data_IF_725354604760
#
_entry.id   IF_725354604760
#
_cell.length_a   1.000
_cell.length_b   1.000
_cell.length_c   1.000
_cell.angle_alpha   90.00
_cell.angle_beta   90.00
_cell.angle_gamma   90.00
#
_symmetry.space_group_name_H-M   'P 1'
#
loop_
_entity.id
_entity.type
_entity.pdbx_description
1 polymer ?
#
# COMPACT_ATOMS: atom_id res chain seq x y z
N UNK A 1 4.28 -10.35 -9.13
CA UNK A 1 4.75 -10.47 -7.58
C UNK A 1 6.09 -9.83 -8.38
N UNK A 2 6.19 -8.37 -8.38
CA UNK A 2 7.16 -7.30 -8.22
C UNK A 2 8.00 -7.56 -6.69
N UNK A 3 8.44 -9.01 -6.38
CA UNK A 3 9.15 -8.72 -4.98
C UNK A 3 9.74 -8.40 -4.96
N UNK A 4 10.69 -7.02 -5.24
CA UNK A 4 12.08 -6.82 -5.34
C UNK A 4 11.50 -5.33 -5.02
N UNK A 5 12.28 -4.63 -4.00
CA UNK A 5 12.68 -3.82 -3.48
C UNK A 5 12.93 -2.87 -4.51
N UNK A 6 11.79 -1.95 -4.92
CA UNK A 6 11.79 -1.03 -5.86
C UNK A 6 12.11 0.21 -5.83
N UNK A 7 12.23 1.17 -6.94
CA UNK A 7 13.33 2.37 -6.70
C UNK A 7 12.11 3.89 -6.12
N UNK A 8 11.49 3.25 -5.25
CA UNK A 8 10.19 4.02 -5.50
C UNK A 8 9.98 4.94 -4.12
N UNK A 9 10.82 4.83 -3.36
CA UNK A 9 11.33 5.63 -2.06
C UNK A 9 11.74 6.64 -2.88
N UNK A 10 11.07 8.08 -2.00
CA UNK A 10 11.87 9.33 -2.20
C UNK A 10 12.86 9.54 -1.71
N UNK A 11 13.98 9.36 -1.71
CA UNK A 11 15.31 9.28 -0.54
C UNK A 11 15.47 10.91 -0.62
N UNK A 12 15.03 11.84 -1.06
CA UNK A 12 15.69 13.38 -0.67
C UNK A 12 14.68 13.96 0.24
N UNK A 13 13.71 13.53 0.59
CA UNK A 13 13.51 13.72 1.62
C UNK A 13 13.39 13.49 2.80
N UNK A 14 14.77 13.95 3.72
CA UNK A 14 15.05 14.27 4.76
C UNK A 14 14.27 13.78 5.92
N UNK A 15 15.29 12.82 7.01
CA UNK A 15 15.20 12.47 7.90
C UNK A 15 13.92 12.65 9.14
N UNK A 16 13.49 13.42 8.82
CA UNK A 16 12.38 14.49 9.49
C UNK A 16 10.64 13.89 9.07
N UNK A 17 10.76 12.99 8.46
CA UNK A 17 9.28 12.51 7.97
C UNK A 17 9.21 11.44 8.96
N UNK A 18 10.55 10.48 9.35
CA UNK A 18 10.17 8.87 10.21
C UNK A 18 9.96 9.25 11.69
N UNK A 19 10.73 10.92 12.25
CA UNK A 19 11.16 11.19 13.17
C UNK A 19 9.59 11.45 14.14
N UNK A 20 8.29 11.78 12.63
CA UNK A 20 7.22 11.53 13.32
C UNK A 20 6.24 10.57 14.27
N UNK A 21 7.20 9.27 13.88
CA UNK A 21 6.06 8.33 14.24
C UNK A 21 6.36 8.07 15.34
N UNK A 22 5.85 7.95 16.67
CA UNK A 22 5.78 7.39 18.05
C UNK A 22 6.47 5.98 18.39
N UNK A 23 7.61 5.86 18.60
CA UNK A 23 8.24 4.66 18.85
C UNK A 23 7.18 3.92 19.61
N UNK A 24 6.78 2.13 18.82
CA UNK A 24 5.92 1.05 19.29
C UNK A 24 6.66 0.82 21.00
N UNK A 25 5.77 0.97 21.88
CA UNK A 25 6.01 0.41 22.90
C UNK A 25 5.15 -0.63 22.75
N UNK A 26 5.60 -1.96 22.96
CA UNK A 26 4.24 -3.16 23.36
C UNK A 26 3.79 -3.09 24.40
N UNK A 27 2.40 -2.70 23.43
CA UNK A 27 1.10 -2.90 24.69
C UNK A 27 0.20 -3.98 24.53
N UNK A 28 0.33 -4.73 25.87
CA UNK A 28 -0.50 -5.87 26.77
C UNK A 28 -1.75 -6.38 25.73
N UNK A 29 -1.83 -7.83 25.31
CA UNK A 29 -3.08 -8.48 24.84
C UNK A 29 -3.76 -8.05 25.82
N UNK A 30 -5.32 -7.47 25.94
CA UNK A 30 -6.12 -7.97 26.73
C UNK A 30 -6.62 -8.95 27.32
N UNK A 31 -6.47 -10.09 27.95
CA UNK A 31 -7.01 -11.20 28.55
C UNK A 31 -6.38 -12.17 29.14
N UNK A 32 -6.08 -11.32 30.72
CA UNK A 32 -5.84 -12.42 31.78
C UNK A 32 -7.03 -11.77 33.05
N UNK A 33 -8.30 -11.59 32.85
CA UNK A 33 -8.39 -11.44 34.37
C UNK A 33 -9.01 -12.26 34.83
N UNK A 34 -8.66 -13.01 36.23
CA UNK A 34 -9.27 -14.00 36.86
C UNK A 34 -10.27 -13.51 38.09
N UNK A 35 -11.33 -14.14 37.57
CA UNK A 35 -12.36 -14.25 38.36
C UNK A 35 -12.25 -13.88 39.63
N UNK A 36 -12.93 -12.47 40.05
CA UNK A 36 -13.28 -12.99 41.94
C UNK A 36 -14.45 -11.78 41.72
N UNK A 37 -15.47 -12.18 42.88
CA UNK A 37 -16.87 -11.91 42.97
C UNK A 37 -16.54 -10.65 43.99
N UNK A 38 -17.56 -9.58 43.96
CA UNK A 38 -18.26 -8.85 45.18
C UNK A 38 -19.38 -7.64 44.72
N UNK A 39 -20.58 -7.62 45.31
CA UNK A 39 -21.30 -6.66 44.50
C UNK A 39 -21.12 -5.71 45.47
N UNK A 40 -21.82 -4.74 44.21
CA UNK A 40 -22.58 -3.31 44.95
C UNK A 40 -23.23 -2.45 43.79
N UNK A 41 -24.86 -2.51 43.72
CA UNK A 41 -25.37 -0.86 43.23
C UNK A 41 -24.75 0.28 42.52
N UNK A 42 -25.94 0.31 41.64
CA UNK A 42 -25.76 0.82 40.33
C UNK A 42 -26.30 2.43 40.46
N UNK A 43 -25.44 3.53 39.56
CA UNK A 43 -26.08 4.47 38.63
C UNK A 43 -26.04 4.65 37.45
N UNK A 44 -27.00 4.78 37.01
CA UNK A 44 -27.32 4.95 35.60
C UNK A 44 -26.84 6.25 34.84
N UNK A 45 -25.41 6.27 34.57
CA UNK A 45 -24.73 8.03 33.67
C UNK A 45 -25.07 7.32 32.04
N UNK A 46 -25.66 7.45 31.80
CA UNK A 46 -25.81 7.42 30.13
C UNK A 46 -24.15 8.17 29.68
N UNK A 47 -23.52 7.43 29.16
CA UNK A 47 -22.16 7.78 28.55
C UNK A 47 -22.28 8.28 27.16
N UNK A 48 -22.80 9.07 26.56
CA UNK A 48 -22.20 9.59 25.07
C UNK A 48 -21.20 9.03 24.47
N UNK A 49 -20.98 8.23 23.29
CA UNK A 49 -19.63 7.30 23.12
C UNK A 49 -19.69 8.65 22.23
N UNK A 50 -18.41 9.86 21.95
CA UNK A 50 -17.94 10.30 21.62
C UNK A 50 -16.89 8.98 21.31
N UNK A 51 -16.75 8.96 19.60
CA UNK A 51 -16.07 8.40 19.03
C UNK A 51 -14.77 9.11 18.80
N UNK A 52 -13.98 8.42 19.57
CA UNK A 52 -12.46 9.46 19.53
C UNK A 52 -11.84 8.76 18.33
N UNK A 53 -11.75 9.35 17.19
CA UNK A 53 -10.83 9.79 16.23
C UNK A 53 -9.53 9.58 16.20
N UNK A 54 -9.00 8.70 17.22
CA UNK A 54 -7.69 8.39 17.52
C UNK A 54 -6.74 7.81 16.24
N UNK A 55 -5.48 8.92 15.95
CA UNK A 55 -4.75 8.55 15.06
C UNK A 55 -4.50 7.10 15.04
N UNK A 56 -4.30 6.10 13.75
CA UNK A 56 -3.73 5.11 13.21
C UNK A 56 -2.55 5.42 13.50
N UNK A 57 -1.83 5.11 14.46
CA UNK A 57 -0.53 4.27 14.37
C UNK A 57 -0.76 3.50 13.83
N UNK A 58 0.10 3.56 12.25
CA UNK A 58 0.09 2.42 11.06
C UNK A 58 1.01 0.95 11.86
N UNK A 59 0.25 0.47 11.59
CA UNK A 59 0.71 -1.17 12.14
C UNK A 59 1.26 -1.66 10.79
N UNK A 60 2.18 -1.22 10.44
CA UNK A 60 3.17 -1.60 8.93
C UNK A 60 4.55 -3.17 9.60
N UNK A 61 4.32 -3.98 9.15
CA UNK A 61 5.46 -5.03 9.68
C UNK A 61 6.73 -4.13 8.88
N UNK A 62 6.81 -3.28 7.94
CA UNK A 62 7.81 -2.58 7.35
C UNK A 62 8.25 -1.57 8.14
N UNK A 63 9.43 -1.21 9.51
CA UNK A 63 9.70 -0.08 10.20
C UNK A 63 10.81 0.80 9.07
N UNK A 64 10.21 2.13 9.41
CA UNK A 64 10.42 3.54 8.87
C UNK A 64 12.38 3.37 8.54
N UNK A 65 13.08 3.05 9.54
CA UNK A 65 14.21 3.08 9.79
C UNK A 65 15.14 1.82 8.66
N UNK A 66 14.40 0.56 8.67
CA UNK A 66 14.81 -0.22 7.82
C UNK A 66 14.50 0.17 6.24
N UNK A 67 13.57 1.07 5.63
CA UNK A 67 13.57 1.88 4.65
C UNK A 67 14.39 2.42 4.23
N UNK A 68 14.69 3.29 5.33
CA UNK A 68 16.05 4.18 4.94
C UNK A 68 17.03 2.91 4.43
N UNK A 69 17.75 2.33 5.61
CA UNK A 69 18.85 1.54 5.06
C UNK A 69 18.90 1.31 3.89
N UNK A 70 17.93 -0.03 3.46
CA UNK A 70 17.49 -0.61 2.68
C UNK A 70 17.66 0.47 1.22
N UNK A 71 17.47 1.53 1.39
CA UNK A 71 17.33 2.96 0.23
C UNK A 71 18.87 3.12 0.12
N UNK A 72 19.51 3.55 1.59
CA UNK A 72 20.89 3.61 1.33
C UNK A 72 21.43 2.90 0.49
N UNK A 73 21.21 1.44 0.88
CA UNK A 73 22.11 -0.25 0.19
C UNK A 73 21.77 0.47 -1.44
N UNK A 74 20.85 0.49 -1.26
CA UNK A 74 20.20 0.35 -3.25
C UNK A 74 20.69 1.89 -4.12
N UNK A 75 20.68 2.77 -2.90
CA UNK A 75 21.47 3.91 -4.03
C UNK A 75 22.84 3.97 -4.32
N UNK A 76 23.76 3.31 -3.48
CA UNK A 76 24.75 3.50 -3.44
C UNK A 76 25.72 4.95 -3.26
N UNK A 77 26.17 5.39 -4.46
CA UNK A 77 26.90 6.77 -5.04
C UNK A 77 25.95 7.72 -5.43
N UNK A 78 24.91 7.07 -5.95
CA UNK A 78 23.99 8.27 -6.75
C UNK A 78 23.06 9.18 -6.23
N UNK A 79 23.13 10.19 -6.33
CA UNK A 79 21.93 10.92 -5.30
C UNK A 79 20.62 10.38 -5.71
N UNK A 80 20.00 10.96 -4.53
CA UNK A 80 18.39 10.12 -3.86
C UNK A 80 17.54 10.87 -4.70
N UNK A 81 17.63 11.93 -5.38
CA UNK A 81 17.03 12.63 -6.28
C UNK A 81 17.01 12.09 -8.32
N UNK A 82 18.10 11.32 -8.06
CA UNK A 82 18.24 10.98 -9.06
C UNK A 82 17.38 9.89 -10.16
N UNK A 83 16.93 10.15 -11.10
CA UNK A 83 15.65 9.88 -11.64
C UNK A 83 15.44 7.98 -11.87
N UNK A 84 16.72 7.78 -12.17
CA UNK A 84 17.38 6.06 -12.11
C UNK A 84 17.27 5.50 -10.53
N UNK A 85 16.86 6.27 -9.44
CA UNK A 85 16.51 5.73 -8.51
C UNK A 85 15.17 5.72 -7.51
N UNK A 86 15.23 7.05 -7.97
CA UNK A 86 13.98 7.60 -7.54
C UNK A 86 12.62 8.05 -8.47
N UNK A 87 11.72 7.02 -9.00
CA UNK A 87 10.65 7.08 -9.79
C UNK A 87 10.02 8.53 -9.87
N UNK A 88 10.25 9.06 -8.53
CA UNK A 88 9.30 10.18 -8.26
C UNK A 88 9.53 11.30 -8.85
N UNK A 89 10.58 11.45 -9.50
CA UNK A 89 11.91 12.92 -9.99
C UNK A 89 11.64 12.13 -11.59
N UNK A 90 11.54 10.69 -12.42
CA UNK A 90 11.23 11.02 -13.38
C UNK A 90 10.44 11.31 -14.25
N UNK A 91 10.69 11.52 -15.69
CA UNK A 91 9.47 12.05 -16.31
C UNK A 91 8.90 10.49 -16.56
N UNK A 92 7.14 10.96 -16.42
CA UNK A 92 6.49 9.41 -16.56
C UNK A 92 5.60 9.68 -17.87
N UNK A 93 5.89 10.28 -18.73
CA UNK A 93 5.17 10.51 -19.55
C UNK A 93 5.49 9.14 -20.84
N UNK A 94 4.64 8.52 -21.18
CA UNK A 94 5.12 7.07 -22.31
C UNK A 94 5.09 5.75 -21.54
N UNK A 95 5.13 5.78 -20.56
CA UNK A 95 4.89 5.05 -19.46
C UNK A 95 3.46 4.20 -20.11
N UNK A 96 3.51 2.82 -20.09
CA UNK A 96 2.12 1.99 -20.52
C UNK A 96 1.15 1.94 -19.47
N UNK A 97 -0.15 1.46 -19.49
CA UNK A 97 -1.28 1.37 -18.67
C UNK A 97 -0.57 1.02 -16.97
N UNK A 98 -1.02 1.47 -16.33
CA UNK A 98 -0.80 1.05 -14.41
C UNK A 98 -1.82 0.79 -13.85
N UNK A 99 -1.38 -0.60 -13.31
CA UNK A 99 -2.13 -0.62 -12.03
C UNK A 99 -1.64 -0.60 -10.40
N UNK A 100 -1.64 0.06 -9.71
CA UNK A 100 -1.12 0.46 -8.35
C UNK A 100 -1.98 -0.13 -7.17
N UNK A 101 -1.95 -0.80 -6.29
CA UNK A 101 -2.25 -1.21 -5.18
C UNK A 101 -1.72 -0.54 -3.66
N UNK A 102 -2.12 0.13 -2.68
CA UNK A 102 -1.51 0.69 -1.43
C UNK A 102 -2.48 0.02 -0.41
N UNK A 103 -1.74 -0.51 0.55
CA UNK A 103 -2.61 -0.67 1.78
C UNK A 103 -2.64 0.61 2.45
N UNK A 104 -3.86 0.67 3.22
CA UNK A 104 -3.95 2.05 3.95
C UNK A 104 -3.46 2.30 5.40
N UNK A 105 -3.06 0.51 5.88
CA UNK A 105 -2.23 0.78 7.12
C UNK A 105 -0.31 0.69 6.32
N UNK A 106 -0.40 1.04 5.66
CA UNK A 106 1.30 0.98 5.24
C UNK A 106 2.02 2.21 5.39
N UNK A 107 3.11 2.13 5.41
CA UNK A 107 4.56 3.39 5.68
C UNK A 107 4.17 4.46 4.57
N UNK A 108 4.49 3.60 3.61
CA UNK A 108 4.58 4.16 2.08
C UNK A 108 3.44 5.11 1.57
N UNK A 109 2.22 4.41 1.99
CA UNK A 109 0.68 5.07 1.39
C UNK A 109 1.12 6.94 1.15
N UNK A 110 1.89 7.44 1.84
CA UNK A 110 1.36 9.04 1.14
C UNK A 110 2.08 9.04 0.05
N UNK A 111 3.79 8.38 -0.01
CA UNK A 111 4.40 8.23 -1.30
C UNK A 111 3.71 8.17 -2.73
N UNK A 112 2.84 6.37 -2.63
CA UNK A 112 2.08 6.02 -3.34
C UNK A 112 1.35 6.81 -4.36
N UNK A 113 0.56 7.37 -2.77
CA UNK A 113 -0.44 8.52 -3.83
C UNK A 113 0.04 9.76 -4.22
N UNK A 114 1.38 10.27 -3.88
CA UNK A 114 2.13 11.55 -4.44
C UNK A 114 2.31 10.98 -5.72
N UNK A 115 2.88 9.69 -6.00
CA UNK A 115 3.07 9.03 -7.30
C UNK A 115 2.36 8.87 -8.25
N UNK A 116 0.84 8.07 -7.88
CA UNK A 116 -0.45 8.24 -8.65
C UNK A 116 -0.61 9.12 -9.07
N UNK A 117 -1.12 10.24 -8.17
CA UNK A 117 -1.47 11.68 -8.61
C UNK A 117 -0.47 12.40 -9.60
N UNK A 118 0.80 12.11 -9.26
CA UNK A 118 2.03 12.40 -10.84
C UNK A 118 1.42 11.77 -11.79
N UNK A 119 1.52 10.74 -12.46
CA UNK A 119 1.96 9.88 -13.03
C UNK A 119 0.14 10.07 -13.77
N UNK A 120 -1.13 10.29 -12.56
CA UNK A 120 -2.09 10.48 -13.49
C UNK A 120 -2.18 12.45 -14.49
N UNK A 121 -1.41 13.19 -13.86
CA UNK A 121 -1.30 14.42 -14.10
C UNK A 121 -0.18 14.48 -15.46
N UNK A 122 0.40 13.48 -15.76
CA UNK A 122 1.52 13.05 -16.75
C UNK A 122 1.28 12.26 -18.13
N UNK A 123 0.24 11.02 -17.62
CA UNK A 123 0.03 10.08 -18.44
C UNK A 123 -0.87 10.61 -19.71
N UNK A 124 -1.65 10.47 -21.09
CA UNK A 124 -1.62 10.81 -22.10
C UNK A 124 -3.30 10.14 -21.64
N UNK A 125 -3.90 10.55 -22.53
CA UNK A 125 -5.15 10.22 -22.58
C UNK A 125 -6.10 8.83 -23.02
N UNK A 126 -5.01 8.51 -23.85
CA UNK A 126 -4.92 6.76 -24.31
C UNK A 126 -4.22 5.98 -23.09
N UNK A 127 -3.99 6.16 -21.78
CA UNK A 127 -3.13 5.08 -20.98
C UNK A 127 -3.96 5.29 -19.67
N UNK A 128 -4.32 4.58 -19.25
CA UNK A 128 -5.55 4.24 -18.03
C UNK A 128 -4.16 3.71 -16.53
N UNK A 129 -5.16 4.13 -15.81
CA UNK A 129 -4.30 4.30 -14.56
C UNK A 129 -5.88 3.41 -12.98
N UNK A 130 -5.18 2.82 -12.65
CA UNK A 130 -6.07 2.06 -11.67
C UNK A 130 -5.23 1.88 -10.39
N UNK A 131 -5.33 2.89 -9.26
CA UNK A 131 -5.42 3.29 -8.12
C UNK A 131 -6.22 2.55 -7.47
N UNK A 132 -5.93 1.99 -6.59
CA UNK A 132 -7.11 1.42 -5.66
C UNK A 132 -5.84 0.83 -3.89
N UNK A 133 -6.56 1.64 -3.06
CA UNK A 133 -6.17 1.71 -1.58
C UNK A 133 -7.06 0.16 -1.18
N UNK A 134 -6.59 -0.60 0.21
CA UNK A 134 -6.95 -1.67 0.13
C UNK A 134 -7.10 -1.46 1.82
N UNK A 135 -8.17 -1.48 2.58
CA UNK A 135 -8.79 -0.87 3.56
C UNK A 135 -8.32 -1.81 4.64
N UNK A 136 -7.30 -1.57 6.04
CA UNK A 136 -6.62 -2.02 6.74
C UNK A 136 -5.51 -3.52 6.09
N UNK A 137 -5.19 -3.10 5.03
CA UNK A 137 -3.80 -3.67 4.58
C UNK A 137 -2.47 -3.11 4.75
N UNK A 138 -1.12 -3.55 5.25
CA UNK A 138 -0.22 -3.44 5.27
C UNK A 138 0.62 -3.16 4.17
N UNK A 139 2.05 -3.05 4.39
CA UNK A 139 3.05 -3.04 3.14
C UNK A 139 2.97 -4.56 2.57
N UNK A 140 2.85 -4.44 1.16
CA UNK A 140 2.81 -5.57 0.44
C UNK A 140 1.74 -7.49 1.13
N UNK A 141 0.47 -6.79 1.07
CA UNK A 141 -0.14 -7.47 1.74
C UNK A 141 -0.89 -8.86 0.83
N UNK A 142 -0.40 -8.50 -0.03
CA UNK A 142 -0.46 -10.33 -1.06
C UNK A 142 0.47 -10.85 -0.62
N UNK A 143 1.02 -10.69 -0.09
CA UNK A 143 2.53 -11.90 0.79
C UNK A 143 1.25 -13.09 1.25
N UNK A 144 0.06 -12.12 2.18
CA UNK A 144 -0.31 -13.06 3.09
C UNK A 144 -1.52 -13.91 2.47
N UNK A 145 -1.03 -13.99 0.95
CA UNK A 145 -2.45 -14.40 0.03
C UNK A 145 -2.84 -16.15 0.96
N UNK A 146 -1.44 -16.79 1.15
CA UNK A 146 -1.55 -17.93 1.63
C UNK A 146 -2.26 -18.48 2.81
N UNK A 147 -2.90 -17.25 3.72
CA UNK A 147 -3.07 -17.56 5.30
C UNK A 147 -4.65 -16.88 4.75
N UNK A 148 -5.03 -16.03 3.88
CA UNK A 148 -6.24 -15.93 3.97
C UNK A 148 -7.19 -16.18 2.97
N UNK A 149 -8.60 -15.92 3.10
CA UNK A 149 -9.73 -16.64 2.35
C UNK A 149 -9.84 -15.56 0.72
N UNK A 150 -10.09 -16.91 -0.51
CA UNK A 150 -10.46 -15.78 -1.01
C UNK A 150 -11.11 -14.67 -1.92
N UNK A 151 -11.65 -14.44 -0.84
CA UNK A 151 -12.63 -13.00 -1.47
C UNK A 151 -11.94 -11.98 -0.54
N UNK A 152 -10.92 -12.37 0.60
CA UNK A 152 -10.11 -11.81 1.49
C UNK A 152 -9.12 -10.28 0.65
N UNK A 153 -8.50 -9.24 0.80
CA UNK A 153 -7.88 -8.26 -0.08
C UNK A 153 -6.55 -8.73 -0.65
N UNK A 154 -6.04 -9.71 0.26
CA UNK A 154 -4.66 -10.10 -0.61
C UNK A 154 -4.79 -11.15 -1.88
N UNK A 155 -6.07 -11.98 -1.96
CA UNK A 155 -6.36 -12.97 -2.76
C UNK A 155 -7.31 -11.74 -3.91
N UNK A 156 -8.12 -10.99 -3.40
CA UNK A 156 -8.94 -10.01 -4.22
C UNK A 156 -7.99 -9.20 -5.21
N UNK A 157 -6.52 -8.47 -4.19
CA UNK A 157 -5.58 -8.16 -5.03
C UNK A 157 -4.75 -8.78 -6.24
N UNK A 158 -4.90 -10.01 -5.94
CA UNK A 158 -4.08 -11.53 -6.99
C UNK A 158 -4.93 -11.39 -7.70
N UNK A 159 -5.97 -11.53 -7.95
CA UNK A 159 -7.25 -11.35 -9.11
C UNK A 159 -7.62 -10.29 -9.83
N UNK A 160 -7.32 -9.45 -8.82
CA UNK A 160 -6.99 -7.76 -10.04
C UNK A 160 -5.77 -7.95 -10.88
N UNK A 161 -5.08 -8.07 -10.26
CA UNK A 161 -3.63 -8.08 -10.82
C UNK A 161 -3.68 -9.33 -12.15
N UNK A 162 -4.47 -10.46 -12.00
CA UNK A 162 -4.61 -11.07 -12.76
C UNK A 162 -4.79 -10.98 -14.13
N UNK A 163 -5.83 -10.30 -13.95
CA UNK A 163 -7.04 -9.32 -14.83
C UNK A 163 -6.43 -8.17 -15.72
N UNK A 164 -5.99 -7.14 -14.70
CA UNK A 164 -5.02 -6.37 -15.40
C UNK A 164 -4.27 -6.73 -17.08
N UNK A 165 -3.29 -8.13 -16.24
CA UNK A 165 -2.14 -8.72 -16.65
C UNK A 165 -2.96 -9.42 -18.43
N UNK A 166 -4.27 -10.02 -18.16
CA UNK A 166 -4.99 -10.47 -19.17
C UNK A 166 -5.26 -9.76 -19.64
N UNK A 167 -6.09 -8.11 -19.48
CA UNK A 167 -6.55 -6.93 -20.50
C UNK A 167 -5.36 -6.58 -21.33
N UNK A 168 -3.98 -6.53 -20.87
CA UNK A 168 -2.79 -5.78 -21.49
C UNK A 168 -2.19 -6.76 -22.05
N UNK A 169 -2.22 -8.09 -21.97
CA UNK A 169 -1.44 -9.22 -22.40
C UNK A 169 -1.89 -9.84 -23.65
N UNK A 170 -3.39 -9.52 -23.44
CA UNK A 170 -4.30 -10.11 -24.31
C UNK A 170 -3.25 -10.66 -25.75
N UNK A 171 -3.27 -11.46 -27.04
CA UNK A 171 -3.29 -10.58 -28.41
C UNK A 171 -4.69 -10.64 -28.76
N UNK A 172 -4.34 -9.40 -29.40
CA UNK A 172 -5.30 -9.06 -30.50
C UNK A 172 -5.91 -10.08 -31.86
N UNK A 173 -6.35 -11.29 -31.44
CA UNK A 173 -6.42 -11.69 -33.21
C UNK A 173 -7.05 -11.17 -34.04
N UNK A 174 -6.40 -10.14 -35.00
CA UNK A 174 -7.21 -9.44 -35.96
C UNK A 174 -7.46 -11.06 -36.64
N UNK A 175 -8.79 -11.28 -37.06
CA UNK A 175 -9.27 -12.22 -38.10
C UNK A 175 -8.70 -11.57 -39.00
N UNK A 176 -7.91 -12.14 -39.90
CA UNK A 176 -7.90 -11.62 -41.26
C UNK A 176 -8.85 -12.41 -42.21
N UNK A 177 -10.04 -12.34 -42.16
CA UNK A 177 -11.27 -12.84 -43.41
C UNK A 177 -12.71 -12.42 -41.89
N UNK A 178 -13.17 -11.60 -42.58
CA UNK A 178 -14.27 -11.13 -41.76
C UNK A 178 -15.62 -12.01 -41.89
N UNK A 179 -15.60 -12.99 -40.54
CA UNK A 179 -16.58 -13.87 -40.18
C UNK A 179 -16.46 -14.46 -38.53
N UNK A 180 -17.72 -14.34 -37.70
CA UNK A 180 -17.55 -14.81 -36.86
C UNK A 180 -17.23 -16.50 -36.29
N UNK A 181 -16.69 -16.93 -35.49
CA UNK A 181 -16.50 -17.90 -35.06
C UNK A 181 -17.96 -18.19 -34.26
N UNK A 182 -18.88 -19.43 -35.11
CA UNK A 182 -19.94 -20.38 -34.23
C UNK A 182 -19.42 -21.02 -33.13
#
# INVERSE_FOLDING_TARGET
CACLLSPWVDLADKVDYFDQTPQQTPRELPGSESVTSSSRRGSNRRRTSSYNQGAYTCVDYLPADLVVDFAQLAIGDISADDPRVSAMYADLRGLPDMLIHAGQAELLLPQIERFAAKFSAQKSDRVELEYREFEDMVHVFQLFSFCCGPDEAPNRSLSDIADFIQRHTQPRFVTDNGNPLS
#
